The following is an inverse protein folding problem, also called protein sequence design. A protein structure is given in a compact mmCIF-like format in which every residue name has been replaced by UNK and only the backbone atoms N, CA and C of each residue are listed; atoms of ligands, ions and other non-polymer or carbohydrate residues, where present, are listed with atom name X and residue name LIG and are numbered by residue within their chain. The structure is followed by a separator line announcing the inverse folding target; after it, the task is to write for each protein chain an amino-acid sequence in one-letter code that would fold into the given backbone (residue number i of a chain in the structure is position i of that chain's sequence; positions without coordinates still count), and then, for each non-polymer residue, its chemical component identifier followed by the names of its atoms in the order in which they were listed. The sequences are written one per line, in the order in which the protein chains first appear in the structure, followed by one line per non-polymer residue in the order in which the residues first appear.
data_IF_891389674993
#
_entry.id   IF_891389674993
#
_cell.length_a   1.000
_cell.length_b   1.000
_cell.length_c   1.000
_cell.angle_alpha   90.00
_cell.angle_beta   90.00
_cell.angle_gamma   90.00
#
_symmetry.space_group_name_H-M   'P 1'
#
loop_
_entity.id
_entity.type
_entity.pdbx_description
1 polymer ?
#
# COMPACT_ATOMS: atom_id res chain seq x y z
N UNK A 1 30.16 58.04 30.28
CA UNK A 1 30.36 57.99 29.40
C UNK A 1 31.07 56.86 27.98
N UNK A 2 30.52 56.58 27.26
CA UNK A 2 30.96 56.45 26.21
C UNK A 2 32.42 54.95 25.84
N UNK A 3 31.87 53.99 25.81
CA UNK A 3 31.46 53.42 24.40
C UNK A 3 32.60 52.47 23.93
N UNK A 4 32.87 51.27 23.64
CA UNK A 4 33.20 50.38 22.60
C UNK A 4 34.86 49.65 22.60
N UNK A 5 34.90 48.77 22.02
CA UNK A 5 34.55 47.70 20.88
C UNK A 5 35.45 46.20 20.91
N UNK A 6 34.60 44.94 21.04
CA UNK A 6 35.85 43.66 20.34
C UNK A 6 36.50 43.44 20.74
N UNK A 7 37.29 41.98 21.71
CA UNK A 7 37.38 41.27 20.54
C UNK A 7 37.14 39.73 21.15
N UNK A 8 36.21 38.58 20.33
CA UNK A 8 36.25 37.58 20.94
C UNK A 8 37.00 36.62 20.29
N UNK A 9 37.28 35.22 20.53
CA UNK A 9 38.23 34.16 19.86
C UNK A 9 37.31 32.70 20.09
N UNK A 10 37.59 32.29 18.65
CA UNK A 10 36.79 31.23 18.03
C UNK A 10 37.79 29.89 18.40
N UNK A 11 36.85 29.28 18.70
CA UNK A 11 37.05 27.75 18.21
C UNK A 11 36.04 27.08 17.53
N UNK A 12 36.63 26.26 16.55
CA UNK A 12 36.34 25.61 15.35
C UNK A 12 35.35 24.65 15.88
N UNK A 13 34.02 23.90 14.65
CA UNK A 13 33.45 23.68 14.86
C UNK A 13 32.68 22.05 15.21
N UNK A 14 31.57 21.73 15.62
CA UNK A 14 30.73 20.51 16.48
C UNK A 14 30.54 19.88 15.31
N UNK A 15 31.34 18.90 15.65
CA UNK A 15 31.17 17.37 14.89
C UNK A 15 29.73 16.78 15.31
N UNK A 16 28.83 16.98 14.49
CA UNK A 16 27.62 16.11 14.94
C UNK A 16 27.84 14.73 14.55
N UNK A 17 27.58 13.66 15.51
CA UNK A 17 27.18 12.37 15.41
C UNK A 17 26.45 12.29 14.34
N UNK A 18 26.77 11.26 13.09
CA UNK A 18 26.37 10.57 12.31
C UNK A 18 25.32 9.82 12.37
N UNK A 19 23.52 9.99 12.88
CA UNK A 19 22.45 8.88 13.32
C UNK A 19 22.40 8.04 12.28
N UNK A 20 23.44 7.14 12.43
CA UNK A 20 23.39 5.47 11.14
C UNK A 20 22.13 5.44 11.98
N UNK A 21 21.25 5.14 10.76
CA UNK A 21 19.93 4.57 10.34
C UNK A 21 20.46 3.11 10.12
N UNK A 22 19.98 2.50 11.64
CA UNK A 22 20.45 0.74 11.32
C UNK A 22 19.37 0.73 10.14
N UNK A 23 19.92 0.25 9.43
CA UNK A 23 18.44 -0.05 7.77
C UNK A 23 17.86 -1.75 9.08
N UNK A 24 17.02 -1.15 9.31
CA UNK A 24 15.77 -2.40 9.44
C UNK A 24 15.92 -3.53 8.29
N UNK A 25 15.88 -4.54 8.64
CA UNK A 25 15.79 -5.94 7.60
C UNK A 25 14.37 -6.07 6.77
N UNK A 26 15.02 -5.41 5.39
CA UNK A 26 13.58 -5.54 4.26
C UNK A 26 12.47 -6.51 4.67
N UNK A 27 11.31 -6.80 4.65
CA UNK A 27 10.41 -7.99 4.79
C UNK A 27 10.62 -8.71 3.40
N UNK A 28 10.94 -10.24 3.88
CA UNK A 28 11.08 -11.23 2.82
C UNK A 28 10.10 -11.10 1.54
N UNK A 29 10.59 -10.58 0.79
CA UNK A 29 10.24 -10.58 -0.98
C UNK A 29 9.14 -11.55 -1.01
N UNK A 30 7.63 -11.47 -1.62
CA UNK A 30 6.83 -12.35 -2.25
C UNK A 30 6.62 -12.12 -3.55
N UNK A 31 7.67 -11.61 -4.38
CA UNK A 31 7.28 -11.88 -5.61
C UNK A 31 7.16 -13.33 -5.86
N UNK A 32 6.03 -13.27 -6.59
CA UNK A 32 5.68 -14.69 -7.79
C UNK A 32 6.81 -14.73 -8.07
N UNK A 33 7.66 -16.52 -8.15
CA UNK A 33 8.14 -16.45 -9.72
C UNK A 33 7.48 -16.38 -10.81
N UNK A 34 7.38 -15.88 -11.91
CA UNK A 34 7.08 -15.90 -12.89
C UNK A 34 6.55 -17.21 -13.64
N UNK A 35 6.92 -17.90 -13.24
CA UNK A 35 7.06 -19.64 -13.90
C UNK A 35 5.81 -20.36 -12.35
N UNK A 36 5.31 -19.73 -11.72
CA UNK A 36 4.38 -19.73 -10.65
C UNK A 36 3.05 -19.22 -10.98
N UNK A 37 3.12 -18.36 -11.23
CA UNK A 37 2.17 -17.54 -11.78
C UNK A 37 1.41 -17.97 -13.36
N UNK A 38 2.39 -18.20 -14.51
CA UNK A 38 2.03 -18.80 -15.31
C UNK A 38 1.35 -20.30 -15.42
N UNK A 39 2.33 -21.55 -14.16
CA UNK A 39 1.48 -22.35 -14.00
C UNK A 39 0.26 -22.27 -13.17
N UNK A 40 -0.18 -21.30 -12.58
CA UNK A 40 -1.26 -20.78 -11.92
C UNK A 40 -2.77 -20.22 -12.71
N UNK A 41 -2.05 -19.08 -14.03
CA UNK A 41 -2.71 -19.06 -14.81
C UNK A 41 -3.35 -20.46 -15.66
N UNK A 42 -2.29 -21.03 -16.61
CA UNK A 42 -2.85 -22.53 -16.86
C UNK A 42 -3.62 -23.50 -15.71
N UNK A 43 -3.25 -23.20 -15.07
CA UNK A 43 -4.34 -24.71 -14.46
C UNK A 43 -5.61 -23.86 -13.63
N UNK A 44 -5.72 -22.38 -13.71
CA UNK A 44 -7.44 -21.57 -13.67
C UNK A 44 -7.99 -21.94 -15.17
N UNK A 45 -7.20 -21.49 -16.07
CA UNK A 45 -7.97 -21.74 -17.63
C UNK A 45 -8.21 -23.09 -17.76
N UNK A 46 -7.39 -24.19 -17.35
CA UNK A 46 -7.99 -25.70 -17.62
C UNK A 46 -9.00 -25.93 -16.31
N UNK A 47 -9.16 -25.15 -15.86
CA UNK A 47 -10.64 -25.41 -14.68
C UNK A 47 -11.47 -24.60 -15.06
N UNK A 48 -11.53 -23.61 -15.44
CA UNK A 48 -12.69 -23.07 -16.82
C UNK A 48 -13.14 -23.69 -17.48
N UNK A 49 -12.15 -23.89 -18.18
CA UNK A 49 -12.58 -25.20 -19.27
C UNK A 49 -13.46 -26.24 -18.88
N UNK A 50 -12.82 -27.31 -18.10
CA UNK A 50 -13.29 -28.43 -17.35
C UNK A 50 -14.81 -28.32 -16.84
N UNK A 51 -14.98 -27.01 -16.21
CA UNK A 51 -16.17 -26.28 -15.66
C UNK A 51 -17.15 -26.04 -17.02
N UNK A 52 -16.66 -25.67 -18.15
CA UNK A 52 -17.82 -25.61 -19.56
C UNK A 52 -18.03 -26.67 -19.99
N UNK A 53 -17.09 -27.61 -19.94
CA UNK A 53 -17.02 -29.17 -20.58
C UNK A 53 -18.23 -30.13 -19.66
N UNK A 54 -18.16 -29.43 -18.53
CA UNK A 54 -19.02 -30.40 -17.58
C UNK A 54 -20.42 -30.09 -17.50
N UNK A 55 -20.35 -28.74 -17.83
CA UNK A 55 -21.78 -28.03 -17.76
C UNK A 55 -22.48 -28.88 -19.11
N UNK A 56 -21.61 -28.72 -20.25
CA UNK A 56 -22.46 -29.55 -21.01
C UNK A 56 -22.49 -30.92 -21.57
N UNK A 57 -21.67 -32.01 -20.41
CA UNK A 57 -22.15 -33.24 -20.52
C UNK A 57 -22.47 -34.04 -19.16
N UNK A 58 -23.49 -33.36 -18.68
CA UNK A 58 -24.03 -33.66 -17.45
C UNK A 58 -24.74 -35.09 -16.94
N UNK A 59 -23.89 -35.95 -16.34
CA UNK A 59 -24.23 -36.99 -15.57
C UNK A 59 -23.27 -37.10 -14.50
N UNK A 60 -22.44 -36.67 -14.37
CA UNK A 60 -21.49 -37.36 -13.30
C UNK A 60 -21.71 -35.93 -11.87
N UNK A 61 -22.21 -36.00 -10.83
CA UNK A 61 -22.80 -35.21 -9.67
C UNK A 61 -21.55 -34.99 -8.92
N UNK A 62 -20.35 -36.46 -8.97
CA UNK A 62 -19.09 -36.26 -8.01
C UNK A 62 -18.40 -35.40 -8.56
N UNK A 63 -17.94 -35.20 -9.62
CA UNK A 63 -17.09 -34.55 -10.78
C UNK A 63 -17.34 -33.22 -10.67
N UNK A 64 -19.12 -32.98 -10.67
CA UNK A 64 -19.36 -31.74 -10.43
C UNK A 64 -18.72 -30.61 -8.88
N UNK A 65 -18.98 -31.57 -7.56
CA UNK A 65 -18.79 -31.29 -6.29
C UNK A 65 -17.34 -31.64 -6.38
N UNK A 66 -16.20 -32.40 -7.42
CA UNK A 66 -15.11 -31.80 -6.79
C UNK A 66 -14.51 -30.32 -7.81
N UNK A 67 -14.92 -29.79 -9.06
CA UNK A 67 -14.72 -29.29 -9.37
C UNK A 67 -14.89 -27.56 -8.86
N UNK A 68 -16.56 -27.72 -8.00
CA UNK A 68 -16.37 -26.61 -7.00
C UNK A 68 -16.18 -26.58 -6.33
N UNK A 69 -15.91 -27.49 -5.52
CA UNK A 69 -14.33 -27.75 -3.82
C UNK A 69 -13.26 -27.24 -4.51
N UNK A 70 -12.89 -27.46 -5.66
CA UNK A 70 -11.84 -26.76 -6.19
C UNK A 70 -11.77 -25.28 -6.46
N UNK A 71 -12.92 -25.00 -7.22
CA UNK A 71 -12.50 -23.39 -7.57
C UNK A 71 -12.81 -22.77 -5.80
N UNK A 72 -13.82 -23.40 -5.07
CA UNK A 72 -13.40 -22.86 -3.54
C UNK A 72 -12.16 -22.79 -2.73
N UNK A 73 -11.22 -23.66 -3.46
CA UNK A 73 -10.31 -23.27 -2.34
C UNK A 73 -9.31 -22.65 -3.19
N UNK A 74 -9.32 -22.46 -4.84
CA UNK A 74 -8.52 -21.87 -5.74
C UNK A 74 -9.09 -20.01 -4.96
N UNK A 75 -10.35 -19.66 -4.76
CA UNK A 75 -11.01 -18.73 -4.45
C UNK A 75 -9.80 -18.13 -2.90
N UNK A 76 -10.46 -18.92 -2.07
CA UNK A 76 -10.03 -18.49 -0.87
C UNK A 76 -8.05 -18.05 -0.86
N UNK A 77 -7.53 -19.32 -1.86
CA UNK A 77 -5.91 -18.86 -1.97
C UNK A 77 -5.43 -17.23 -2.44
N UNK A 78 -6.83 -16.99 -3.58
CA UNK A 78 -6.47 -15.74 -4.05
C UNK A 78 -7.21 -14.68 -3.26
N UNK A 79 -8.29 -15.13 -2.28
CA UNK A 79 -8.08 -14.00 -1.31
C UNK A 79 -7.11 -13.56 -0.36
N UNK A 80 -6.27 -14.94 0.08
CA UNK A 80 -5.41 -14.80 0.85
C UNK A 80 -4.12 -13.83 0.33
N UNK A 81 -3.73 -14.12 -1.32
CA UNK A 81 -3.08 -13.71 -1.48
C UNK A 81 -3.32 -12.01 -2.08
N UNK A 82 -4.27 -11.67 -2.45
CA UNK A 82 -4.87 -10.06 -2.19
C UNK A 82 -4.72 -9.25 -0.91
N UNK A 83 -5.00 -10.18 0.42
CA UNK A 83 -4.86 -9.80 1.37
C UNK A 83 -3.18 -9.54 1.60
N UNK A 84 -2.46 -10.56 1.30
CA UNK A 84 -1.09 -10.23 1.02
C UNK A 84 0.17 -8.86 0.71
N UNK A 85 -0.57 -8.87 -1.10
CA UNK A 85 -0.20 -8.04 -1.73
C UNK A 85 -0.57 -6.50 -1.11
N UNK A 86 -1.71 -6.79 -0.86
CA UNK A 86 -2.14 -5.30 -0.06
C UNK A 86 -1.81 -5.07 0.93
N UNK A 87 -1.45 -5.65 1.66
CA UNK A 87 -0.92 -5.55 2.94
C UNK A 87 0.76 -5.09 3.17
N UNK A 88 1.33 -5.53 2.11
CA UNK A 88 2.92 -5.92 1.93
C UNK A 88 2.94 -4.41 1.74
N UNK A 89 2.08 -3.84 1.04
CA UNK A 89 2.65 -2.47 0.35
C UNK A 89 1.53 -1.60 0.52
N UNK A 90 1.13 -1.16 1.89
CA UNK A 90 0.47 -0.03 2.97
C UNK A 90 0.93 0.94 2.45
N UNK A 91 1.99 1.50 2.54
CA UNK A 91 2.65 2.30 2.29
C UNK A 91 2.71 2.97 0.96
N UNK A 92 2.22 2.55 0.12
CA UNK A 92 2.61 2.82 -1.59
C UNK A 92 0.53 2.54 -2.41
N UNK A 93 -0.36 2.51 -1.28
CA UNK A 93 -1.48 2.50 -1.95
C UNK A 93 -2.28 4.06 -1.36
N UNK A 94 -1.34 4.83 -0.36
CA UNK A 94 -1.97 5.77 -0.05
C UNK A 94 -2.35 6.86 -0.93
N UNK A 95 -3.64 7.34 -1.40
CA UNK A 95 -4.41 8.04 -2.28
C UNK A 95 -4.14 9.49 -2.76
N UNK A 96 -2.95 9.93 -1.30
CA UNK A 96 -2.28 11.36 -1.63
C UNK A 96 -1.08 10.89 -2.55
N UNK A 97 -0.56 9.76 -2.65
CA UNK A 97 0.56 9.31 -3.45
C UNK A 97 0.11 8.57 -4.89
N UNK A 98 -0.98 7.78 -5.38
CA UNK A 98 -2.01 7.91 -6.37
C UNK A 98 -2.09 9.16 -7.30
N UNK A 99 -2.77 10.30 -6.68
CA UNK A 99 -3.28 11.34 -7.24
C UNK A 99 -2.27 12.06 -7.69
N UNK A 100 -0.83 12.18 -7.07
CA UNK A 100 0.59 12.88 -7.30
C UNK A 100 0.89 11.80 -8.77
N UNK A 101 0.78 11.06 -8.82
CA UNK A 101 1.84 9.80 -9.52
C UNK A 101 1.21 9.87 -10.92
N UNK A 102 -0.16 10.00 -11.11
CA UNK A 102 -0.72 10.15 -12.08
C UNK A 102 -0.36 11.31 -13.18
N UNK A 103 0.11 12.56 -12.81
CA UNK A 103 0.09 13.91 -13.11
C UNK A 103 1.84 14.09 -13.88
N UNK A 104 2.91 12.38 -13.26
CA UNK A 104 4.05 12.28 -14.12
C UNK A 104 4.11 11.55 -14.95
N UNK A 105 3.29 10.24 -15.28
CA UNK A 105 3.06 9.62 -16.03
C UNK A 105 2.85 10.33 -17.33
N UNK A 106 2.36 11.30 -17.66
CA UNK A 106 2.29 11.93 -18.89
C UNK A 106 3.43 12.86 -19.74
N UNK A 107 4.62 12.65 -18.56
CA UNK A 107 5.85 13.16 -19.34
C UNK A 107 7.02 12.57 -19.44
N UNK A 108 7.03 11.38 -19.59
CA UNK A 108 8.11 10.25 -19.49
C UNK A 108 8.06 9.42 -21.35
N UNK A 109 7.04 10.50 -22.11
CA UNK A 109 7.04 9.85 -23.54
C UNK A 109 7.88 10.94 -24.33
N UNK A 110 8.25 11.99 -23.74
CA UNK A 110 9.08 12.72 -24.53
C UNK A 110 10.65 12.70 -23.90
N UNK A 111 11.36 11.81 -25.10
CA UNK A 111 12.77 11.19 -25.26
C UNK A 111 13.58 13.31 -25.33
N UNK A 112 13.81 13.23 -24.58
CA UNK A 112 15.00 14.25 -24.90
C UNK A 112 16.55 13.70 -24.08
N UNK A 113 17.51 13.69 -25.46
CA UNK A 113 19.09 13.50 -25.11
C UNK A 113 19.50 14.16 -24.26
N UNK A 114 20.16 14.44 -22.81
CA UNK A 114 21.01 15.26 -22.70
C UNK A 114 21.92 14.72 -21.47
N UNK A 115 23.03 14.11 -21.92
CA UNK A 115 24.18 13.80 -21.06
C UNK A 115 24.42 14.67 -20.04
N UNK A 116 24.35 13.85 -18.51
CA UNK A 116 24.66 14.16 -16.79
C UNK A 116 24.76 13.16 -16.69
N UNK A 117 26.32 12.26 -16.02
CA UNK A 117 26.37 11.65 -14.83
C UNK A 117 26.29 12.30 -13.30
N UNK A 118 25.23 11.92 -12.84
CA UNK A 118 25.91 12.07 -11.60
C UNK A 118 24.35 10.90 -11.13
N UNK A 119 25.06 9.58 -10.60
CA UNK A 119 24.36 8.58 -10.10
C UNK A 119 23.30 9.05 -8.33
N UNK A 120 22.41 9.43 -8.51
CA UNK A 120 21.90 9.91 -7.53
C UNK A 120 21.00 8.81 -6.91
N UNK A 121 21.80 7.73 -5.76
CA UNK A 121 21.19 6.79 -5.25
C UNK A 121 19.62 6.87 -4.93
N UNK A 122 19.44 8.22 -4.61
CA UNK A 122 17.83 8.92 -4.15
C UNK A 122 16.90 8.46 -5.59
N UNK A 123 17.16 8.97 -6.63
CA UNK A 123 16.54 8.93 -7.68
C UNK A 123 15.80 7.26 -8.42
N UNK A 124 17.17 6.42 -8.26
CA UNK A 124 17.08 5.26 -8.90
C UNK A 124 16.28 4.56 -7.48
N UNK A 125 16.25 4.76 -6.50
CA UNK A 125 15.54 4.43 -4.86
C UNK A 125 13.87 4.61 -5.02
N UNK A 126 13.71 6.04 -5.67
CA UNK A 126 12.28 6.27 -6.46
C UNK A 126 11.99 6.07 -7.17
N UNK A 127 12.56 5.68 -8.73
CA UNK A 127 12.05 4.49 -9.51
C UNK A 127 11.79 3.50 -9.09
N UNK A 128 12.71 2.43 -8.30
CA UNK A 128 12.15 1.19 -7.91
C UNK A 128 11.09 1.18 -7.25
N UNK A 129 10.75 1.84 -6.04
CA UNK A 129 9.63 2.43 -5.45
C UNK A 129 8.35 2.30 -6.19
N UNK A 130 8.69 3.24 -7.39
CA UNK A 130 7.76 3.37 -8.16
C UNK A 130 6.70 1.65 -8.91
N UNK A 131 8.01 1.04 -9.63
CA UNK A 131 7.77 0.03 -10.09
C UNK A 131 7.68 -1.35 -9.47
N UNK A 132 8.19 -0.97 -7.96
CA UNK A 132 7.08 -2.19 -6.91
C UNK A 132 5.83 -1.93 -6.81
N UNK A 133 5.77 -0.54 -6.77
CA UNK A 133 4.18 -0.24 -6.87
C UNK A 133 3.59 -0.52 -7.64
N UNK A 134 4.10 -0.44 -8.94
CA UNK A 134 3.30 -1.17 -10.36
C UNK A 134 3.14 -2.19 -10.66
N UNK A 135 3.92 -2.96 -10.21
CA UNK A 135 3.72 -4.17 -10.01
C UNK A 135 2.57 -4.96 -9.10
N UNK A 136 2.78 -4.24 -8.19
CA UNK A 136 1.73 -4.78 -6.87
C UNK A 136 0.30 -4.81 -7.52
N UNK A 137 0.05 -3.08 -8.16
CA UNK A 137 -1.07 -2.89 -8.45
C UNK A 137 -1.65 -3.85 -9.98
N UNK A 138 -0.75 -4.16 -10.66
CA UNK A 138 -1.22 -5.19 -11.77
C UNK A 138 -1.33 -6.49 -11.07
N UNK A 139 -0.63 -6.91 -10.12
CA UNK A 139 -0.66 -8.42 -9.70
C UNK A 139 -2.32 -8.00 -9.47
N UNK A 140 -2.44 -6.97 -8.10
CA UNK A 140 -4.03 -6.70 -7.42
C UNK A 140 -5.35 -6.78 -8.28
N UNK A 141 -4.88 -6.09 -10.30
CA UNK A 141 -5.74 -5.77 -10.60
C UNK A 141 -5.92 -7.42 -11.27
N UNK A 142 -5.05 -8.25 -11.33
CA UNK A 142 -5.05 -9.31 -12.43
C UNK A 142 -5.89 -10.21 -11.28
N UNK A 143 -5.78 -10.48 -10.08
CA UNK A 143 -6.09 -11.13 -8.94
C UNK A 143 -8.06 -10.62 -9.50
N UNK A 144 -8.25 -9.34 -8.83
CA UNK A 144 -9.78 -8.91 -9.17
C UNK A 144 -10.07 -9.54 -11.30
N UNK A 145 -9.62 -9.39 -11.57
CA UNK A 145 -10.53 -9.62 -13.04
C UNK A 145 -10.26 -11.32 -13.04
N UNK A 146 -9.67 -11.85 -12.38
CA UNK A 146 -10.31 -13.30 -12.10
C UNK A 146 -11.63 -13.99 -10.86
N UNK A 147 -11.46 -12.85 -9.74
CA UNK A 147 -12.54 -13.08 -8.83
C UNK A 147 -13.99 -12.55 -9.36
N UNK A 148 -14.34 -11.56 -9.88
CA UNK A 148 -15.14 -10.81 -10.07
C UNK A 148 -15.94 -11.30 -11.24
N UNK A 149 -15.83 -11.65 -12.29
CA UNK A 149 -16.27 -12.74 -13.05
C UNK A 149 -16.69 -14.36 -12.50
N UNK A 150 -16.33 -14.62 -11.37
CA UNK A 150 -16.26 -15.84 -10.45
C UNK A 150 -17.41 -15.76 -9.77
N UNK A 151 -17.79 -14.67 -8.92
CA UNK A 151 -18.95 -13.93 -7.86
C UNK A 151 -18.34 -13.85 -7.02
N UNK A 152 -16.86 -13.97 -6.56
CA UNK A 152 -16.10 -13.21 -5.47
C UNK A 152 -16.14 -11.93 -5.01
N UNK A 153 -16.13 -11.18 -5.82
CA UNK A 153 -15.90 -9.55 -5.85
C UNK A 153 -16.73 -9.26 -4.45
N UNK A 154 -16.93 -9.78 -3.72
CA UNK A 154 -17.69 -9.12 -2.04
C UNK A 154 -16.44 -9.61 -1.09
N UNK A 155 -15.93 -10.62 -1.86
CA UNK A 155 -14.40 -10.87 -0.83
C UNK A 155 -13.31 -10.20 -1.17
N UNK A 156 -13.20 -9.57 -2.70
CA UNK A 156 -12.42 -8.70 -2.80
C UNK A 156 -12.47 -7.55 -2.30
N UNK A 157 -13.78 -6.73 -2.22
CA UNK A 157 -14.20 -5.74 -1.48
C UNK A 157 -13.82 -5.23 0.01
N UNK A 158 -14.34 -6.65 0.91
CA UNK A 158 -14.20 -7.17 2.25
C UNK A 158 -12.95 -6.99 2.71
N UNK A 159 -11.90 -7.81 1.58
CA UNK A 159 -10.47 -7.17 2.36
C UNK A 159 -9.81 -6.34 1.65
N UNK A 160 -10.68 -4.91 0.39
CA UNK A 160 -10.11 -4.08 0.63
C UNK A 160 -10.36 -2.93 1.56
N UNK A 161 -11.58 -3.22 1.95
CA UNK A 161 -11.90 -2.31 2.84
C UNK A 161 -11.47 -2.94 4.40
N UNK A 162 -11.48 -3.94 4.81
CA UNK A 162 -10.18 -4.08 5.93
C UNK A 162 -9.39 -3.95 6.40
N UNK A 163 -8.24 -3.59 4.95
CA UNK A 163 -6.81 -2.99 4.80
C UNK A 163 -7.05 -1.54 4.60
N UNK A 164 -7.89 -0.68 4.26
CA UNK A 164 -7.68 0.38 3.71
C UNK A 164 -8.47 1.26 5.04
N UNK A 165 -8.93 0.56 5.68
CA UNK A 165 -9.43 0.49 7.06
C UNK A 165 -8.65 0.75 8.12
N UNK A 166 -7.61 -0.05 8.08
CA UNK A 166 -6.55 0.03 8.92
C UNK A 166 -5.39 0.80 8.81
N UNK A 167 -5.35 0.85 7.80
CA UNK A 167 -4.38 2.42 7.34
C UNK A 167 -4.58 3.59 7.63
N UNK A 168 -6.34 4.10 7.58
CA UNK A 168 -6.71 4.87 8.16
C UNK A 168 -7.00 5.26 9.80
N UNK A 169 -6.99 4.19 10.23
CA UNK A 169 -7.06 3.79 12.06
C UNK A 169 -5.43 4.13 12.45
N UNK A 170 -4.17 3.52 11.66
CA UNK A 170 -2.69 3.80 11.54
C UNK A 170 -2.52 5.34 11.81
N UNK A 171 -3.05 5.86 10.65
CA UNK A 171 -3.03 7.35 10.37
C UNK A 171 -3.61 8.36 11.43
N UNK A 172 -4.99 7.95 11.93
CA UNK A 172 -5.60 8.77 12.44
C UNK A 172 -4.65 9.14 14.24
N UNK A 173 -4.13 7.16 14.42
CA UNK A 173 -3.68 7.20 15.87
C UNK A 173 -2.43 7.90 15.94
N UNK A 174 -1.41 7.77 14.40
CA UNK A 174 -0.38 8.54 14.84
C UNK A 174 -0.71 10.14 14.59
N UNK A 175 -1.68 10.95 14.17
CA UNK A 175 -2.28 12.02 14.07
C UNK A 175 -2.76 12.03 15.97
N UNK A 176 -2.59 11.64 16.86
CA UNK A 176 -3.07 11.39 18.37
C UNK A 176 -4.97 11.52 17.74
N UNK A 177 -5.65 11.31 16.80
CA UNK A 177 -6.94 11.02 16.90
C UNK A 177 -7.08 9.92 17.44
N UNK A 178 -7.28 9.78 18.83
CA UNK A 178 -7.58 8.44 19.32
C UNK A 178 -8.98 8.16 19.02
N UNK A 179 -9.81 7.18 19.43
CA UNK A 179 -10.84 6.33 18.85
C UNK A 179 -11.65 7.08 19.65
N UNK A 180 -12.08 8.14 19.94
CA UNK A 180 -12.69 8.43 21.33
C UNK A 180 -14.03 8.44 20.66
N UNK A 181 -14.46 7.18 21.59
CA UNK A 181 -16.34 7.13 21.57
C UNK A 181 -17.45 8.06 22.35
N UNK A 182 -17.95 8.39 21.67
CA UNK A 182 -18.96 9.67 21.98
C UNK A 182 -19.31 9.62 23.92
N UNK A 183 -19.43 8.35 24.27
CA UNK A 183 -19.25 9.01 25.93
C UNK A 183 -17.88 9.09 26.13
N UNK A 184 -16.53 8.94 25.90
CA UNK A 184 -15.64 9.34 26.18
C UNK A 184 -15.16 10.65 25.90
N UNK A 185 -15.84 11.41 24.78
CA UNK A 185 -15.78 12.57 24.41
C UNK A 185 -16.72 13.41 25.54
N UNK A 186 -17.99 12.94 25.87
CA UNK A 186 -18.83 13.42 26.97
C UNK A 186 -18.70 13.46 28.34
N UNK A 187 -17.14 12.64 28.73
CA UNK A 187 -16.67 12.54 29.94
C UNK A 187 -15.62 13.37 29.95
N UNK A 188 -14.86 13.89 29.14
CA UNK A 188 -13.86 14.87 28.94
C UNK A 188 -13.95 15.89 29.49
N UNK A 189 -13.32 16.18 30.40
CA UNK A 189 -12.87 17.76 30.62
C UNK A 189 -13.02 18.94 29.70
N UNK A 190 -13.70 19.78 29.67
CA UNK A 190 -13.35 21.10 28.21
C UNK A 190 -12.31 21.54 28.18
N UNK A 191 -10.93 21.79 29.18
CA UNK A 191 -9.84 22.23 28.70
C UNK A 191 -9.40 21.26 27.39
N UNK A 192 -9.64 19.92 27.72
CA UNK A 192 -8.81 18.18 27.06
C UNK A 192 -9.03 18.50 25.47
N UNK A 193 -10.51 18.34 26.06
CA UNK A 193 -11.39 18.16 25.04
C UNK A 193 -11.15 19.60 23.61
N UNK A 194 -11.01 21.03 24.08
CA UNK A 194 -10.53 21.70 23.37
C UNK A 194 -9.08 21.64 22.83
N UNK A 195 -7.96 21.35 23.75
CA UNK A 195 -6.48 20.72 23.18
C UNK A 195 -6.93 19.79 21.96
N UNK A 196 -7.30 19.05 22.41
CA UNK A 196 -7.79 18.03 21.25
C UNK A 196 -8.38 18.13 19.99
N UNK A 197 -9.48 18.87 20.03
CA UNK A 197 -10.03 19.83 19.13
C UNK A 197 -9.00 20.47 17.61
N UNK A 198 -8.03 21.46 18.75
CA UNK A 198 -7.19 22.49 17.90
C UNK A 198 -6.07 21.34 17.17
N UNK A 199 -5.91 20.10 18.03
CA UNK A 199 -4.44 19.38 17.67
C UNK A 199 -5.58 19.02 16.18
N UNK A 200 -6.67 18.16 16.10
CA UNK A 200 -6.80 17.50 15.23
C UNK A 200 -6.94 18.76 14.16
N UNK A 201 -7.76 19.87 14.00
CA UNK A 201 -7.80 20.68 13.13
C UNK A 201 -6.08 21.27 12.81
N UNK A 202 -5.39 21.32 13.59
CA UNK A 202 -3.73 21.48 12.91
C UNK A 202 -3.26 20.31 12.06
N UNK A 203 -3.67 19.26 12.65
CA UNK A 203 -3.41 18.02 11.54
C UNK A 203 -3.85 17.62 10.44
N UNK A 204 -5.20 18.08 10.22
CA UNK A 204 -5.76 17.71 9.17
C UNK A 204 -5.81 19.19 8.18
N UNK A 205 -4.82 20.04 8.46
CA UNK A 205 -4.53 21.19 7.00
C UNK A 205 -5.76 22.36 7.62
N UNK A 206 -6.69 22.30 8.41
CA UNK A 206 -8.01 23.42 8.63
C UNK A 206 -7.35 24.12 9.61
N UNK A 207 -6.49 25.20 9.24
CA UNK A 207 -6.01 26.25 9.98
C UNK A 207 -7.36 27.09 10.55
N UNK A 208 -7.70 27.19 11.55
CA UNK A 208 -8.49 28.18 12.18
C UNK A 208 -7.90 29.20 13.00
#
# INVERSE_FOLDING_TARGET
MRTLFFKSPSPSPSNSPSRTTAMLPLSPRHSFSDSLMEENIEIAEAIIAMQHFLISQTTNTEKLIRAQNLMQSAMKRLEKEFYQIMSANREYLDAETISSRSSRASTWTSVSDQDSKSEDESQVAIEKVNHISWVAISDLKSIIDCMIPSRYGKECLKIYNIIRKSILDESLYLFGVENTTFSQVQKMDWNILETNIKNWLTQLGLRT
#
